data_IF_722493663670
#
_entry.id   IF_722493663670
#
_cell.length_a   1.000
_cell.length_b   1.000
_cell.length_c   1.000
_cell.angle_alpha   90.00
_cell.angle_beta   90.00
_cell.angle_gamma   90.00
#
_symmetry.space_group_name_H-M   'P 1'
#
loop_
_entity.id
_entity.type
_entity.pdbx_description
1 polymer ?
#
# COMPACT_ATOMS: atom_id res chain seq x y z
N UNK A 1 -15.10 3.61 -6.15
CA UNK A 1 -14.46 5.05 -7.23
C UNK A 1 -13.94 5.52 -6.16
N UNK A 2 -12.79 5.70 -6.32
CA UNK A 2 -11.94 7.11 -5.76
C UNK A 2 -11.91 7.74 -6.87
N UNK A 3 -11.45 9.59 -6.17
CA UNK A 3 -10.75 10.53 -6.67
C UNK A 3 -9.63 11.14 -5.59
N UNK A 4 -8.53 10.93 -5.81
CA UNK A 4 -7.43 11.83 -4.80
C UNK A 4 -6.39 12.59 -5.82
N UNK A 5 -6.67 12.48 -7.00
CA UNK A 5 -5.90 13.45 -8.02
C UNK A 5 -6.75 14.49 -9.02
N UNK A 6 -7.92 14.45 -8.73
CA UNK A 6 -8.99 14.79 -9.67
C UNK A 6 -9.49 13.78 -10.88
N UNK A 7 -8.89 12.70 -11.03
CA UNK A 7 -9.24 11.35 -12.05
C UNK A 7 -9.63 10.22 -10.74
N UNK A 8 -11.11 10.12 -11.23
CA UNK A 8 -12.07 9.10 -10.71
C UNK A 8 -11.26 7.89 -11.38
N UNK A 9 -10.72 7.21 -10.36
CA UNK A 9 -10.09 5.44 -10.33
C UNK A 9 -11.18 4.25 -10.08
N UNK A 10 -11.21 3.11 -10.36
CA UNK A 10 -11.52 2.05 -9.23
C UNK A 10 -10.56 1.70 -8.45
N UNK A 11 -10.94 1.58 -7.27
CA UNK A 11 -10.10 0.75 -6.26
C UNK A 11 -10.80 0.07 -5.32
N UNK A 12 -10.79 -1.10 -4.63
CA UNK A 12 -11.19 -1.81 -3.73
C UNK A 12 -11.23 -1.45 -2.07
N UNK A 13 -11.96 -1.48 -1.68
CA UNK A 13 -12.48 -0.54 -0.23
C UNK A 13 -12.66 -2.03 0.60
N UNK A 14 -11.91 -2.18 1.87
CA UNK A 14 -13.31 -3.13 2.63
C UNK A 14 -13.54 -2.03 3.94
N UNK A 15 -15.05 -2.36 4.37
CA UNK A 15 -16.17 -1.64 4.87
C UNK A 15 -15.99 -0.24 4.55
N UNK A 16 -15.76 0.28 3.18
CA UNK A 16 -16.09 1.35 2.57
C UNK A 16 -14.97 1.96 2.85
N UNK A 17 -13.71 1.59 2.96
CA UNK A 17 -12.39 2.50 3.43
C UNK A 17 -11.03 2.31 2.82
N UNK A 18 -10.28 2.84 2.54
CA UNK A 18 -9.32 3.32 1.93
C UNK A 18 -8.12 4.12 2.21
N UNK A 19 -7.04 4.25 3.66
CA UNK A 19 -7.10 2.21 3.73
C UNK A 19 -7.98 1.68 4.42
N UNK A 20 -7.19 0.27 4.50
CA UNK A 20 -8.32 -0.84 5.31
C UNK A 20 -8.57 -0.24 6.62
N UNK A 21 -9.60 -0.59 7.03
CA UNK A 21 -9.61 -0.14 8.58
C UNK A 21 -8.49 -0.32 9.26
N UNK A 22 -8.10 0.40 10.40
CA UNK A 22 -7.44 -0.13 11.58
C UNK A 22 -7.77 -1.46 12.27
N UNK A 23 -6.96 -2.45 12.65
CA UNK A 23 -7.45 -3.56 13.34
C UNK A 23 -7.08 -3.56 14.93
N UNK A 24 -7.65 -3.68 15.52
CA UNK A 24 -6.56 -3.74 17.15
C UNK A 24 -6.84 -4.70 17.70
N UNK A 25 -6.08 -5.52 18.39
CA UNK A 25 -5.95 -6.59 19.53
C UNK A 25 -4.95 -6.58 20.32
N UNK A 26 -5.34 -7.06 21.33
CA UNK A 26 -4.34 -7.49 22.78
C UNK A 26 -3.64 -8.71 22.47
N UNK A 27 -2.67 -7.91 23.11
CA UNK A 27 -1.59 -9.41 23.29
C UNK A 27 -1.81 -10.58 24.06
N UNK A 28 -1.79 -11.96 23.56
CA UNK A 28 -1.85 -12.69 24.56
C UNK A 28 -4.00 -13.16 24.17
N UNK A 29 -4.34 -12.70 22.80
CA UNK A 29 -5.99 -12.95 22.80
C UNK A 29 -5.74 -13.34 21.65
N UNK A 30 -6.88 -13.87 21.27
CA UNK A 30 -7.13 -15.00 19.96
C UNK A 30 -7.90 -13.81 18.74
N UNK A 31 -7.61 -13.47 18.07
CA UNK A 31 -7.70 -12.93 16.40
C UNK A 31 -8.64 -13.65 15.77
N UNK A 32 -10.00 -13.22 15.98
CA UNK A 32 -10.72 -13.81 14.80
C UNK A 32 -11.44 -12.99 13.93
N UNK A 33 -10.94 -13.06 12.57
CA UNK A 33 -11.39 -12.11 11.22
C UNK A 33 -11.81 -12.68 10.80
N UNK A 34 -13.42 -12.30 9.88
CA UNK A 34 -14.40 -12.96 9.34
C UNK A 34 -14.75 -11.66 7.97
N UNK A 35 -13.58 -12.17 6.57
CA UNK A 35 -13.33 -11.79 5.71
C UNK A 35 -14.37 -12.55 4.55
N UNK A 36 -15.72 -11.57 4.25
CA UNK A 36 -16.60 -11.64 3.32
C UNK A 36 -15.84 -11.04 1.94
N UNK A 37 -15.65 -11.81 1.28
CA UNK A 37 -15.22 -11.52 -0.19
C UNK A 37 -16.48 -11.07 -1.09
N UNK A 38 -16.70 -9.98 -1.45
CA UNK A 38 -17.63 -8.93 -2.17
C UNK A 38 -17.24 -9.07 -4.13
N UNK A 39 -16.12 -9.02 -3.68
CA UNK A 39 -15.75 -8.75 -5.12
C UNK A 39 -16.15 -10.22 -6.13
N UNK A 40 -15.86 -9.44 -7.49
CA UNK A 40 -15.98 -10.51 -8.62
C UNK A 40 -15.03 -11.30 -9.09
N UNK A 41 -13.93 -11.40 -8.08
CA UNK A 41 -12.47 -12.02 -8.35
C UNK A 41 -11.88 -12.45 -6.71
N UNK A 42 -11.06 -13.62 -6.78
CA UNK A 42 -10.24 -13.69 -5.59
C UNK A 42 -9.87 -12.86 -5.22
N UNK A 43 -9.56 -13.23 -3.59
CA UNK A 43 -8.86 -12.41 -3.06
C UNK A 43 -8.27 -13.05 -1.43
N UNK A 44 -7.24 -12.51 -0.98
CA UNK A 44 -6.62 -13.32 0.14
C UNK A 44 -6.26 -11.96 1.45
N UNK A 45 -6.24 -12.05 2.76
CA UNK A 45 -5.94 -10.89 3.60
C UNK A 45 -4.18 -11.82 4.03
N UNK A 46 -2.98 -10.82 3.94
CA UNK A 46 -1.96 -11.08 4.37
C UNK A 46 -1.84 -10.48 6.05
N UNK A 47 -1.10 -10.79 7.22
CA UNK A 47 -1.16 -10.59 8.14
C UNK A 47 0.59 -9.71 8.65
N UNK A 48 0.91 -9.25 7.67
CA UNK A 48 2.38 -8.87 7.69
C UNK A 48 3.32 -8.51 9.11
N UNK A 49 3.64 -9.67 8.73
CA UNK A 49 5.29 -9.39 10.13
C UNK A 49 4.58 -10.04 11.06
N UNK A 50 3.66 -10.91 11.45
CA UNK A 50 3.03 -11.89 12.31
C UNK A 50 3.48 -13.14 12.51
N UNK A 51 3.78 -13.46 13.70
CA UNK A 51 4.20 -14.71 14.51
C UNK A 51 3.18 -15.26 14.49
N UNK A 52 1.93 -16.25 13.23
CA UNK A 52 1.02 -17.06 13.65
C UNK A 52 1.45 -18.53 12.75
N UNK A 53 0.48 -19.41 12.80
CA UNK A 53 0.15 -20.54 12.35
C UNK A 53 0.05 -20.40 10.89
N UNK A 54 1.08 -21.27 9.90
CA UNK A 54 1.48 -21.01 8.28
C UNK A 54 -0.24 -21.07 7.86
N UNK A 55 -0.83 -21.89 8.06
CA UNK A 55 -2.36 -21.88 7.82
C UNK A 55 -3.18 -20.78 7.84
N UNK A 56 -2.86 -19.75 8.12
CA UNK A 56 -3.44 -18.03 8.73
C UNK A 56 -2.54 -16.83 7.92
N UNK A 57 -1.47 -17.35 7.98
CA UNK A 57 -0.83 -16.31 6.81
C UNK A 57 -1.52 -15.43 6.02
N UNK A 58 -2.32 -16.33 4.69
CA UNK A 58 -2.90 -15.62 3.98
C UNK A 58 -2.45 -15.68 2.52
N UNK A 59 -1.65 -16.01 2.22
CA UNK A 59 -0.99 -16.37 0.88
C UNK A 59 -1.31 -17.32 0.06
N UNK A 60 -2.06 -17.13 -0.72
CA UNK A 60 -3.10 -17.85 -1.93
C UNK A 60 -2.08 -18.62 -2.62
N UNK A 61 -2.95 -20.11 -2.74
CA UNK A 61 -1.71 -21.55 -3.15
C UNK A 61 -0.96 -22.00 -2.12
N UNK A 62 -0.21 -21.36 -0.79
CA UNK A 62 0.50 -21.61 -0.26
C UNK A 62 0.44 -21.99 0.75
N UNK A 63 0.09 -20.97 1.54
CA UNK A 63 -0.34 -21.33 3.08
C UNK A 63 -2.25 -21.24 3.34
N UNK A 64 -2.61 -20.76 2.23
CA UNK A 64 -4.55 -21.21 1.92
C UNK A 64 -5.37 -20.99 0.83
N UNK A 65 -6.45 -21.60 0.23
CA UNK A 65 -6.87 -21.71 -0.57
C UNK A 65 -7.54 -19.69 -0.62
N UNK A 66 -7.54 -19.31 -1.92
CA UNK A 66 -8.13 -18.03 -2.36
C UNK A 66 -9.23 -18.16 -1.74
N UNK A 67 -9.90 -16.52 -1.15
CA UNK A 67 -11.28 -16.50 -0.67
C UNK A 67 -11.66 -16.36 -2.01
N UNK A 68 -12.69 -17.51 -2.62
CA UNK A 68 -13.70 -17.17 -3.92
C UNK A 68 -14.91 -16.01 -3.35
N UNK A 69 -15.28 -15.20 -4.81
CA UNK A 69 -16.20 -14.18 -4.55
C UNK A 69 -17.32 -15.07 -4.13
N UNK A 70 -17.84 -14.09 -3.22
CA UNK A 70 -18.74 -14.29 -2.22
C UNK A 70 -18.80 -15.23 -1.43
N UNK A 71 -17.89 -15.87 -0.75
CA UNK A 71 -17.67 -16.72 0.05
C UNK A 71 -17.19 -15.81 1.48
N UNK A 72 -17.18 -15.94 2.69
CA UNK A 72 -16.79 -15.79 3.98
C UNK A 72 -15.44 -16.93 3.92
N UNK A 73 -14.21 -16.17 4.35
CA UNK A 73 -13.09 -17.39 5.00
C UNK A 73 -12.96 -16.65 6.58
N UNK A 74 -12.48 -17.35 7.45
CA UNK A 74 -12.68 -17.16 8.72
C UNK A 74 -10.42 -17.11 9.22
N UNK A 75 -10.28 -16.22 9.74
CA UNK A 75 -8.94 -16.50 10.47
C UNK A 75 -8.67 -15.79 11.95
N UNK A 76 -7.83 -17.24 12.47
CA UNK A 76 -8.34 -17.29 13.73
C UNK A 76 -6.99 -17.82 14.44
N UNK A 77 -6.37 -16.61 15.12
CA UNK A 77 -4.89 -16.64 15.49
C UNK A 77 -4.78 -16.26 16.65
N UNK A 78 -3.32 -16.66 17.44
CA UNK A 78 -3.69 -16.05 18.43
C UNK A 78 -2.48 -14.97 18.64
N UNK A 79 -2.70 -13.65 19.08
CA UNK A 79 -2.01 -12.64 19.51
C UNK A 79 -0.52 -12.70 20.41
N UNK A 80 0.69 -13.15 19.58
CA UNK A 80 1.70 -13.68 20.32
C UNK A 80 2.66 -12.39 20.67
N UNK A 81 2.51 -11.36 19.60
CA UNK A 81 3.69 -10.01 19.62
C UNK A 81 2.76 -8.88 19.83
N UNK A 82 3.57 -7.97 20.37
CA UNK A 82 2.57 -6.58 20.50
C UNK A 82 3.43 -5.74 19.13
N UNK A 83 2.83 -4.68 19.08
CA UNK A 83 3.70 -3.34 17.91
C UNK A 83 2.18 -2.54 16.91
N UNK A 84 3.09 -2.07 16.07
CA UNK A 84 2.30 -1.55 15.00
C UNK A 84 2.67 -2.52 14.18
N UNK A 85 1.94 -2.96 13.19
CA UNK A 85 1.94 -3.94 12.29
C UNK A 85 0.92 -3.44 11.08
N UNK A 86 1.07 -4.13 9.66
CA UNK A 86 -0.08 -3.73 8.57
C UNK A 86 -0.77 -5.35 8.20
N UNK A 87 -1.62 -4.99 7.79
CA UNK A 87 -1.97 -6.29 6.54
C UNK A 87 -2.42 -5.94 5.25
N UNK A 88 -2.44 -6.78 4.25
CA UNK A 88 -2.68 -6.56 2.79
C UNK A 88 -2.98 -7.38 2.29
N UNK A 89 -3.88 -7.30 0.80
CA UNK A 89 -4.14 -8.11 -0.15
C UNK A 89 -2.93 -8.92 -0.56
N UNK A 90 -2.88 -10.00 -0.81
CA UNK A 90 -2.24 -11.18 -1.01
C UNK A 90 -2.15 -11.72 -2.90
N UNK A 91 -3.46 -10.68 -3.48
CA UNK A 91 -3.86 -11.76 -4.33
C UNK A 91 -3.61 -10.80 -5.75
N UNK A 92 -2.76 -10.91 -6.22
CA UNK A 92 -2.78 -10.13 -8.08
C UNK A 92 -1.81 -8.44 -7.19
N UNK A 93 -2.82 -7.55 -7.70
CA UNK A 93 -2.18 -6.12 -7.78
C UNK A 93 -3.36 -5.26 -6.74
N UNK A 94 -4.27 -6.38 -5.89
CA UNK A 94 -5.16 -5.56 -5.25
C UNK A 94 -4.86 -4.62 -3.93
N UNK A 95 -3.45 -5.07 -3.29
CA UNK A 95 -2.55 -4.20 -2.45
C UNK A 95 -2.76 -2.42 -3.05
N UNK A 96 -1.95 -2.78 -4.39
CA UNK A 96 -1.91 -1.44 -5.16
C UNK A 96 -3.19 -0.22 -5.48
N UNK A 97 -4.02 -0.89 -4.81
CA UNK A 97 -5.99 -0.36 -5.43
C UNK A 97 -6.70 -0.29 -4.37
N UNK A 98 -6.18 -0.23 -2.90
CA UNK A 98 -6.69 0.22 -1.74
C UNK A 98 -6.35 -0.80 -0.51
N UNK A 99 -6.00 -2.07 -1.27
CA UNK A 99 -6.24 -3.11 -0.06
C UNK A 99 -5.18 -3.59 0.95
N UNK A 100 -5.02 -2.85 1.74
CA UNK A 100 -3.93 -2.15 2.77
C UNK A 100 -4.48 -1.58 3.79
N UNK A 101 -4.31 -1.88 5.47
CA UNK A 101 -4.41 -1.53 6.09
C UNK A 101 -3.68 -1.57 7.89
N UNK A 102 -3.33 -0.69 8.56
CA UNK A 102 -3.11 -0.50 10.00
C UNK A 102 -3.18 -2.25 11.07
N UNK A 103 -2.33 -2.43 11.39
CA UNK A 103 -2.91 -3.43 12.81
C UNK A 103 -2.23 -3.12 13.98
N UNK A 104 -3.00 -2.70 15.15
CA UNK A 104 -2.06 -2.48 16.30
C UNK A 104 -2.28 -3.62 17.23
N UNK A 105 -1.38 -4.03 17.89
CA UNK A 105 -1.35 -4.99 18.88
C UNK A 105 -0.43 -3.79 19.87
N UNK A 106 -1.80 -4.09 21.21
CA UNK A 106 -1.52 -3.45 22.11
C UNK A 106 -1.14 -4.78 23.28
N UNK A 107 0.33 -3.65 23.88
CA UNK A 107 0.90 -4.75 25.09
C UNK A 107 -0.67 -4.83 25.87
N UNK A 108 -0.42 -6.57 26.69
CA UNK A 108 -1.61 -6.40 27.89
C UNK A 108 -1.17 -5.87 29.07
N UNK A 109 0.02 -5.15 29.52
CA UNK A 109 0.35 -4.54 30.39
C UNK A 109 0.13 -2.37 29.82
N UNK A 110 -1.03 -2.35 29.98
CA UNK A 110 -1.05 -0.95 29.50
C UNK A 110 -0.02 -0.21 29.99
N UNK A 111 0.20 0.27 29.13
CA UNK A 111 0.94 2.19 29.08
C UNK A 111 -0.09 2.88 28.22
N UNK A 112 -0.58 3.69 29.05
CA UNK A 112 -1.14 4.77 29.05
C UNK A 112 -0.74 6.05 28.11
N UNK A 113 -0.54 5.29 26.84
CA UNK A 113 0.39 6.73 26.29
C UNK A 113 -1.00 7.09 25.44
N UNK A 114 -1.20 7.97 24.61
CA UNK A 114 -2.34 7.89 23.48
C UNK A 114 -1.47 7.51 22.18
N UNK A 115 -1.93 6.92 20.98
CA UNK A 115 -1.08 6.08 20.46
C UNK A 115 -2.09 6.75 19.00
N UNK A 116 -1.72 7.17 17.90
CA UNK A 116 -1.90 7.67 16.85
C UNK A 116 -1.55 6.75 15.62
N UNK A 117 -2.13 5.83 14.98
CA UNK A 117 -1.86 5.30 14.15
C UNK A 117 -1.85 5.93 12.91
N UNK A 118 -0.79 6.50 12.05
CA UNK A 118 -0.36 6.84 10.86
C UNK A 118 0.19 6.27 9.54
N UNK A 119 -0.92 5.75 8.74
CA UNK A 119 -0.71 5.35 7.58
C UNK A 119 -0.28 6.18 6.37
N UNK A 120 0.91 5.67 6.03
CA UNK A 120 1.18 6.92 4.64
C UNK A 120 1.26 5.93 3.24
N UNK A 121 0.77 6.52 2.19
CA UNK A 121 0.34 5.89 1.14
C UNK A 121 0.80 6.61 -0.46
N UNK A 122 1.70 5.78 -1.15
CA UNK A 122 1.83 6.25 -2.61
C UNK A 122 0.22 6.31 -3.33
N UNK A 123 -0.19 6.62 -4.40
CA UNK A 123 -1.01 6.41 -5.44
C UNK A 123 -0.78 7.07 -6.78
N UNK A 124 -0.95 6.16 -7.78
CA UNK A 124 -0.78 6.64 -8.72
C UNK A 124 -2.16 6.39 -9.59
N UNK A 125 -2.60 7.29 -10.60
CA UNK A 125 -3.75 6.94 -11.49
C UNK A 125 -3.62 5.85 -12.46
N UNK A 126 -2.30 5.42 -12.79
CA UNK A 126 -1.74 4.48 -13.69
C UNK A 126 -2.60 3.51 -13.45
N UNK A 127 -3.14 2.10 -14.54
CA UNK A 127 -3.28 1.18 -13.81
C UNK A 127 -2.14 0.02 -13.94
N UNK A 128 -2.18 -0.76 -12.52
CA UNK A 128 -1.47 -1.23 -11.63
C UNK A 128 -0.57 -2.25 -12.66
N UNK A 129 -1.26 -3.22 -13.66
CA UNK A 129 -0.69 -3.75 -14.42
C UNK A 129 0.03 -2.96 -15.93
N UNK A 130 -0.36 -1.90 -15.96
CA UNK A 130 1.05 -0.78 -16.56
C UNK A 130 2.17 -0.75 -16.01
N UNK A 131 1.67 -0.39 -14.21
CA UNK A 131 3.13 0.23 -13.73
C UNK A 131 4.15 -1.19 -13.99
N UNK A 132 3.34 -1.98 -13.49
CA UNK A 132 3.99 -4.03 -13.34
C UNK A 132 4.80 -3.88 -14.83
N UNK A 133 4.05 -3.80 -15.76
CA UNK A 133 4.76 -4.10 -17.13
C UNK A 133 5.49 -2.91 -17.16
N UNK A 134 5.62 -1.78 -16.81
CA UNK A 134 6.95 -0.54 -16.85
C UNK A 134 8.48 -1.29 -16.36
N UNK A 135 7.85 -1.60 -15.07
CA UNK A 135 8.84 -1.94 -14.46
C UNK A 135 9.87 -3.12 -14.80
N UNK A 136 8.92 -4.06 -14.86
CA UNK A 136 9.68 -5.46 -15.97
C UNK A 136 10.68 -5.04 -17.11
N UNK A 137 9.89 -4.14 -18.16
CA UNK A 137 10.39 -4.04 -19.37
C UNK A 137 12.05 -2.92 -18.35
N UNK A 138 11.87 -2.58 -17.73
CA UNK A 138 12.85 -1.59 -17.06
C UNK A 138 13.73 -0.18 -18.10
N UNK A 139 12.25 0.09 -18.12
CA UNK A 139 12.36 1.29 -19.00
C UNK A 139 12.25 2.48 -18.23
N UNK A 140 13.03 4.09 -19.11
CA UNK A 140 12.90 4.84 -18.30
C UNK A 140 11.87 5.76 -17.82
N UNK A 141 10.86 5.43 -17.94
CA UNK A 141 9.30 6.08 -18.39
C UNK A 141 9.43 7.17 -17.18
N UNK A 142 9.67 6.29 -15.63
CA UNK A 142 9.19 6.56 -14.20
C UNK A 142 10.68 7.82 -14.04
N UNK A 143 11.58 7.64 -14.42
CA UNK A 143 12.75 8.64 -14.77
C UNK A 143 12.35 9.67 -15.31
N UNK A 144 11.80 9.90 -16.83
CA UNK A 144 11.49 10.59 -17.89
C UNK A 144 10.55 11.69 -16.88
N UNK A 145 9.16 10.73 -15.96
CA UNK A 145 8.36 11.68 -15.80
C UNK A 145 8.72 12.23 -14.50
N UNK A 146 9.86 11.95 -13.41
CA UNK A 146 10.36 12.77 -12.48
C UNK A 146 11.17 13.65 -12.81
N UNK A 147 11.83 13.86 -14.15
CA UNK A 147 12.92 15.26 -14.35
C UNK A 147 13.85 14.74 -14.58
N UNK A 148 14.35 13.46 -14.11
CA UNK A 148 15.74 12.77 -13.46
C UNK A 148 16.75 11.98 -14.87
N UNK A 149 15.41 11.76 -15.96
CA UNK A 149 16.21 11.71 -17.10
C UNK A 149 15.60 12.18 -18.38
N UNK A 150 16.42 12.85 -19.29
CA UNK A 150 16.18 13.40 -20.51
C UNK A 150 14.75 12.96 -21.70
N UNK A 151 13.88 13.34 -22.25
CA UNK A 151 13.17 12.55 -23.09
C UNK A 151 13.95 12.38 -24.19
N UNK A 152 13.82 11.43 -25.30
CA UNK A 152 14.35 11.43 -26.94
C UNK A 152 13.84 12.56 -27.35
N UNK A 153 12.41 13.13 -27.25
CA UNK A 153 11.87 14.50 -27.67
C UNK A 153 12.54 15.40 -27.16
N UNK A 154 13.21 15.84 -26.10
CA UNK A 154 13.76 17.04 -25.15
C UNK A 154 15.57 16.94 -25.63
N UNK A 155 15.77 15.43 -25.98
CA UNK A 155 17.73 15.33 -26.68
C UNK A 155 17.32 15.67 -28.38
N UNK A 156 16.27 15.69 -29.09
CA UNK A 156 16.27 15.94 -30.24
C UNK A 156 15.98 17.60 -30.12
N UNK A 157 15.25 18.10 -29.42
CA UNK A 157 15.27 19.29 -29.72
C UNK A 157 16.06 20.61 -29.24
N UNK A 158 16.81 19.93 -27.90
CA UNK A 158 18.02 20.42 -27.49
C UNK A 158 19.39 20.19 -28.98
N UNK A 159 19.45 19.19 -29.75
CA UNK A 159 20.57 18.64 -30.80
C UNK A 159 21.38 17.65 -30.31
N UNK A 160 21.31 17.06 -29.39
CA UNK A 160 21.79 15.75 -28.53
C UNK A 160 21.18 14.26 -28.69
N UNK A 161 20.15 13.67 -29.77
CA UNK A 161 19.87 12.98 -29.82
C UNK A 161 20.91 11.51 -30.30
N UNK A 162 21.98 12.15 -31.27
CA UNK A 162 22.92 10.83 -30.99
C UNK A 162 23.46 10.97 -29.55
N UNK A 163 24.07 11.77 -29.19
CA UNK A 163 24.70 11.40 -27.76
C UNK A 163 23.81 10.45 -27.03
N UNK A 164 22.40 11.13 -26.78
CA UNK A 164 21.60 10.14 -25.99
C UNK A 164 21.69 8.66 -26.37
N UNK A 165 21.20 8.52 -27.77
CA UNK A 165 21.85 7.57 -28.10
C UNK A 165 22.05 6.36 -27.62
N UNK A 166 23.81 7.04 -28.16
CA UNK A 166 25.07 6.08 -27.77
C UNK A 166 25.41 6.02 -26.19
N UNK A 167 25.13 7.19 -25.23
CA UNK A 167 25.21 7.11 -24.20
C UNK A 167 23.82 5.85 -23.28
N UNK A 168 22.60 5.43 -24.33
CA UNK A 168 21.67 4.39 -23.53
C UNK A 168 21.91 3.35 -24.27
N UNK A 169 22.94 3.06 -25.35
CA UNK A 169 23.44 1.90 -26.12
C UNK A 169 24.39 1.55 -25.20
N UNK A 170 25.44 2.43 -24.61
CA UNK A 170 26.23 1.78 -23.58
C UNK A 170 26.02 1.49 -22.36
N UNK A 171 24.94 2.19 -22.02
CA UNK A 171 24.30 1.84 -20.26
C UNK A 171 23.88 0.65 -20.20
N UNK A 172 24.15 -0.03 -19.08
CA UNK A 172 23.82 -1.67 -19.10
C UNK A 172 22.81 -1.93 -18.30
N UNK A 173 22.09 -1.03 -17.73
CA UNK A 173 20.80 -1.51 -17.23
C UNK A 173 20.07 -0.10 -16.91
N UNK A 174 18.55 0.03 -16.83
CA UNK A 174 17.66 1.75 -16.00
C UNK A 174 18.33 1.23 -14.61
N UNK A 175 18.90 2.34 -14.27
CA UNK A 175 19.61 2.80 -12.86
C UNK A 175 18.62 2.87 -11.77
N UNK A 176 17.13 3.28 -11.77
CA UNK A 176 16.33 2.63 -10.65
C UNK A 176 15.18 1.91 -11.41
N UNK A 177 14.73 0.68 -11.42
CA UNK A 177 13.79 0.14 -12.13
C UNK A 177 12.87 -0.64 -10.95
N UNK A 178 12.35 -0.23 -9.68
CA UNK A 178 11.88 -0.26 -8.71
C UNK A 178 11.00 1.28 -8.48
N UNK A 179 11.40 2.49 -8.98
CA UNK A 179 10.70 3.53 -8.51
C UNK A 179 10.15 3.95 -9.58
N UNK A 180 9.00 3.97 -8.71
CA UNK A 180 7.34 4.44 -9.72
C UNK A 180 7.05 5.78 -9.70
N UNK A 181 6.91 6.74 -10.56
CA UNK A 181 6.05 8.29 -10.69
C UNK A 181 4.83 7.91 -9.63
N UNK A 182 4.54 8.66 -8.62
CA UNK A 182 3.32 8.79 -7.44
C UNK A 182 2.72 10.18 -8.13
N UNK A 183 1.35 10.14 -8.10
CA UNK A 183 0.55 11.39 -8.64
C UNK A 183 0.10 11.98 -7.14
N UNK A 184 0.29 10.92 -6.24
CA UNK A 184 -0.03 11.77 -4.54
C UNK A 184 0.64 10.95 -3.77
N UNK A 185 0.39 11.72 -2.85
CA UNK A 185 0.89 11.00 -1.35
C UNK A 185 -0.31 10.97 -0.04
N UNK A 186 -0.37 10.78 0.40
CA UNK A 186 -1.96 10.09 1.71
C UNK A 186 -1.35 9.77 2.61
N UNK A 187 -2.17 10.82 3.50
CA UNK A 187 -2.09 10.23 5.17
C UNK A 187 -3.35 9.76 5.50
N UNK A 188 -3.53 8.73 6.18
CA UNK A 188 -4.81 7.86 6.66
C UNK A 188 -5.46 8.21 5.36
N UNK A 189 -5.44 7.75 4.15
CA UNK A 189 -6.30 8.32 2.84
C UNK A 189 -6.81 9.44 2.67
N UNK A 190 -6.07 10.38 3.10
CA UNK A 190 -6.56 11.91 2.78
C UNK A 190 -5.22 12.41 1.93
N UNK A 191 -5.59 13.40 1.30
CA UNK A 191 -4.65 13.85 -0.04
C UNK A 191 -4.27 15.38 0.77
N UNK A 192 -4.62 15.72 1.75
CA UNK A 192 -4.79 17.10 2.27
C UNK A 192 -4.29 17.28 4.12
N UNK A 193 -3.19 17.97 3.97
CA UNK A 193 -2.88 18.14 5.60
C UNK A 193 -3.95 18.23 6.17
N UNK A 194 -4.63 17.29 7.16
CA UNK A 194 -5.74 17.45 7.86
C UNK A 194 -4.96 17.72 9.37
N UNK A 195 -5.28 19.01 9.86
CA UNK A 195 -4.94 18.80 11.39
C UNK A 195 -5.64 17.94 12.46
N UNK A 196 -4.64 16.90 13.07
CA UNK A 196 -5.12 15.99 13.94
C UNK A 196 -5.22 16.25 15.20
N UNK A 197 -6.03 16.51 16.02
CA UNK A 197 -5.95 17.26 17.14
C UNK A 197 -5.49 16.07 18.42
N UNK A 198 -4.59 16.14 19.09
CA UNK A 198 -4.06 15.34 19.54
C UNK A 198 -4.92 15.76 21.21
N UNK A 199 -5.63 15.15 21.79
CA UNK A 199 -6.41 15.60 23.15
C UNK A 199 -5.13 15.21 23.92
N UNK A 200 -4.07 15.86 24.61
CA UNK A 200 -2.98 15.57 25.55
C UNK A 200 -3.76 16.03 27.38
N UNK A 201 -3.38 15.65 28.14
CA UNK A 201 -3.67 16.02 29.43
C UNK A 201 -3.78 16.94 29.88
N UNK A 202 -2.85 18.04 28.85
CA UNK A 202 -3.09 19.61 29.00
C UNK A 202 -3.30 20.56 27.88
N UNK A 203 -3.98 19.92 26.65
CA UNK A 203 -4.33 21.10 25.53
C UNK A 203 -4.77 20.41 24.47
N UNK A 204 -5.29 20.98 23.45
CA UNK A 204 -5.23 20.76 22.22
C UNK A 204 -3.94 20.80 21.64
N UNK A 205 -3.12 19.87 20.99
CA UNK A 205 -2.18 20.46 20.31
C UNK A 205 -2.11 19.71 18.62
N UNK A 206 -1.92 21.48 18.09
CA UNK A 206 -2.33 20.94 16.93
C UNK A 206 -1.07 20.50 16.08
N UNK A 207 -0.70 19.08 15.44
CA UNK A 207 0.00 18.77 14.81
C UNK A 207 0.16 18.89 13.15
N UNK A 208 0.85 19.92 12.50
CA UNK A 208 0.71 20.05 11.11
C UNK A 208 1.97 19.08 10.23
N UNK A 209 1.22 18.36 9.96
CA UNK A 209 2.21 17.23 9.06
C UNK A 209 2.11 17.43 7.26
#
# INVERSE_FOLDING_TARGET
MVNFTGKTKRAIAVNGQIPMPTLTFTEVDTAEIYVHNELNETTSLHWHGLFLPNRFDGVPNLTQMPIEPHTTHVYRFPIIQNGTHWYHSHSGLQEQIGMYGSMILNKREDMDIPTLPIVLSDWTDMNPKEVDRILHNATDWFAIKKGTTQSYAEAIRAGHFKTKLTNEWKRMNAMDVSDVYYDKFLINGKSESSYIPLRGAGGLEDFKI
#
